data_IF_089684464782
#
_entry.id   IF_089684464782
#
_cell.length_a   1.000
_cell.length_b   1.000
_cell.length_c   1.000
_cell.angle_alpha   90.00
_cell.angle_beta   90.00
_cell.angle_gamma   90.00
#
_symmetry.space_group_name_H-M   'P 1'
#
loop_
_entity.id
_entity.type
_entity.pdbx_description
1 polymer ?
#
# COMPACT_ATOMS: atom_id res chain seq x y z
N UNK A 1 11.11 10.07 -6.69
CA UNK A 1 10.19 9.23 -8.14
C UNK A 1 11.02 10.01 -9.29
N UNK A 2 10.31 10.97 -9.84
CA UNK A 2 10.23 12.09 -10.77
C UNK A 2 11.88 12.53 -11.28
N UNK A 3 12.69 12.84 -9.95
CA UNK A 3 14.06 12.98 -9.95
C UNK A 3 14.88 12.19 -11.01
N UNK A 4 15.01 10.72 -10.33
CA UNK A 4 15.66 9.60 -11.35
C UNK A 4 15.98 9.58 -12.66
N UNK A 5 14.53 9.67 -13.16
CA UNK A 5 13.88 9.98 -14.85
C UNK A 5 14.46 11.38 -15.97
N UNK A 6 15.06 12.15 -14.96
CA UNK A 6 15.62 12.90 -15.77
C UNK A 6 16.49 13.49 -16.25
N UNK A 7 17.66 12.78 -15.70
CA UNK A 7 19.02 12.87 -15.85
C UNK A 7 19.76 12.20 -17.48
N UNK A 8 18.77 11.33 -17.77
CA UNK A 8 19.15 10.36 -18.60
C UNK A 8 18.67 10.36 -20.23
N UNK A 9 17.96 11.03 -20.35
CA UNK A 9 18.34 11.26 -21.77
C UNK A 9 17.41 10.86 -22.75
N UNK A 10 16.59 9.78 -22.13
CA UNK A 10 16.30 8.20 -23.28
C UNK A 10 14.60 8.79 -23.25
N UNK A 11 14.38 8.89 -24.91
CA UNK A 11 12.62 8.74 -25.05
C UNK A 11 11.89 8.35 -23.89
N UNK A 12 11.10 9.20 -23.22
CA UNK A 12 10.29 8.79 -22.17
C UNK A 12 9.19 8.52 -22.15
N UNK A 13 8.86 7.46 -23.06
CA UNK A 13 7.32 7.38 -23.02
C UNK A 13 7.01 5.60 -23.29
N UNK A 14 7.74 4.83 -23.68
CA UNK A 14 7.21 3.73 -23.48
C UNK A 14 8.44 2.92 -22.64
N UNK A 15 9.48 3.52 -22.47
CA UNK A 15 10.45 2.50 -21.28
C UNK A 15 10.04 3.11 -20.09
N UNK A 16 9.39 4.07 -19.85
CA UNK A 16 9.10 4.39 -18.56
C UNK A 16 7.72 3.99 -18.17
N UNK A 17 6.90 3.36 -19.16
CA UNK A 17 5.82 2.55 -18.70
C UNK A 17 6.03 1.35 -18.59
N UNK A 18 7.08 0.48 -19.32
CA UNK A 18 7.35 -0.78 -18.65
C UNK A 18 8.05 -1.26 -17.53
N UNK A 19 8.90 -0.06 -17.25
CA UNK A 19 9.20 -0.09 -15.57
C UNK A 19 8.53 -0.13 -14.77
N UNK A 20 7.74 1.51 -15.06
CA UNK A 20 6.65 1.36 -13.87
C UNK A 20 5.56 0.00 -13.98
N UNK A 21 4.92 -0.49 -14.77
CA UNK A 21 4.40 -1.72 -14.87
C UNK A 21 5.58 -2.67 -13.85
N UNK A 22 6.89 -3.00 -14.46
CA UNK A 22 7.63 -3.86 -13.77
C UNK A 22 7.66 -3.93 -12.28
N UNK A 23 7.34 -2.25 -11.83
CA UNK A 23 7.20 -2.19 -10.28
C UNK A 23 5.72 -2.69 -9.29
N UNK A 24 5.38 -2.96 -10.01
CA UNK A 24 3.89 -3.49 -10.23
C UNK A 24 3.53 -5.25 -9.85
N UNK A 25 4.62 -5.79 -11.05
CA UNK A 25 4.69 -6.77 -11.09
C UNK A 25 5.58 -7.63 -10.45
N UNK A 26 7.00 -6.55 -9.98
CA UNK A 26 7.85 -7.35 -9.32
C UNK A 26 8.73 -5.96 -8.47
N UNK A 27 9.62 -6.20 -7.49
CA UNK A 27 10.41 -5.34 -6.50
C UNK A 27 9.29 -5.54 -5.02
N UNK A 28 9.31 -4.39 -4.27
CA UNK A 28 8.46 -4.23 -3.17
C UNK A 28 7.56 -4.91 -2.98
N UNK A 29 6.34 -4.86 -4.20
CA UNK A 29 5.07 -4.80 -4.04
C UNK A 29 4.46 -6.42 -4.17
N UNK A 30 5.65 -7.08 -4.27
CA UNK A 30 5.65 -8.94 -4.69
C UNK A 30 5.40 -9.31 -3.44
N UNK A 31 6.19 -8.79 -2.83
CA UNK A 31 6.91 -10.26 -0.93
C UNK A 31 5.36 -9.21 -0.10
N UNK A 32 4.99 -8.15 -0.84
CA UNK A 32 3.58 -7.73 -0.01
C UNK A 32 2.34 -8.38 0.22
N UNK A 33 2.12 -8.44 -1.48
CA UNK A 33 1.09 -9.19 -1.84
C UNK A 33 1.25 -11.18 -1.35
N UNK A 34 2.22 -11.13 -1.07
CA UNK A 34 2.07 -12.62 -0.66
C UNK A 34 1.82 -12.75 0.96
N UNK A 35 2.95 -11.97 1.67
CA UNK A 35 2.22 -11.62 2.60
C UNK A 35 1.03 -11.96 2.92
N UNK A 36 0.06 -10.58 2.59
CA UNK A 36 -1.13 -10.31 2.32
C UNK A 36 -2.26 -11.68 1.98
N UNK A 37 -1.80 -12.04 1.03
CA UNK A 37 -1.98 -13.51 0.66
C UNK A 37 -2.34 -14.79 1.91
N UNK A 38 -1.10 -14.27 2.56
CA UNK A 38 -0.29 -15.68 3.48
C UNK A 38 -1.48 -15.38 4.97
N UNK A 39 -2.04 -13.58 4.82
CA UNK A 39 -2.88 -13.16 5.78
C UNK A 39 -4.23 -13.59 5.40
N UNK A 40 -4.80 -13.73 4.69
CA UNK A 40 -6.34 -14.38 3.90
C UNK A 40 -6.11 -15.70 4.34
N UNK A 41 -5.37 -16.63 3.91
CA UNK A 41 -5.38 -18.19 4.09
C UNK A 41 -5.36 -18.18 5.62
N UNK A 42 -4.59 -17.53 6.41
CA UNK A 42 -4.38 -17.52 8.06
C UNK A 42 -5.99 -16.93 8.43
N UNK A 43 -6.57 -17.05 7.81
CA UNK A 43 -8.19 -16.14 8.55
C UNK A 43 -7.67 -14.45 9.16
N UNK A 44 -6.49 -14.41 8.80
CA UNK A 44 -5.91 -12.87 9.50
C UNK A 44 -6.60 -11.73 8.89
N UNK A 45 -7.25 -11.85 7.75
CA UNK A 45 -7.49 -10.63 6.31
C UNK A 45 -8.64 -11.02 6.27
N UNK A 46 -9.83 -10.03 5.89
CA UNK A 46 -10.99 -10.53 5.13
C UNK A 46 -10.27 -10.78 3.17
N UNK A 47 -11.07 -11.72 2.87
CA UNK A 47 -10.57 -12.45 1.36
C UNK A 47 -10.89 -11.36 0.04
N UNK A 48 -10.09 -10.18 0.32
CA UNK A 48 -10.74 -9.50 -1.03
C UNK A 48 -8.93 -9.39 -1.47
N UNK A 49 -8.89 -9.04 -2.59
CA UNK A 49 -8.20 -9.11 -3.33
C UNK A 49 -6.22 -8.61 -2.84
N UNK A 50 -5.39 -9.49 -2.43
CA UNK A 50 -4.07 -8.52 -1.40
C UNK A 50 -3.49 -7.63 -2.38
N UNK A 51 -3.44 -7.61 -3.95
CA UNK A 51 -2.93 -6.31 -4.70
C UNK A 51 -3.68 -4.91 -4.27
N UNK A 52 -4.93 -5.22 -4.39
CA UNK A 52 -5.47 -3.93 -4.15
C UNK A 52 -5.27 -3.82 -2.53
N UNK A 53 -6.20 -4.18 -1.37
CA UNK A 53 -5.47 -3.80 -0.17
C UNK A 53 -3.78 -3.66 0.39
N UNK A 54 -3.00 -4.13 -0.70
CA UNK A 54 -1.80 -3.47 -0.37
C UNK A 54 -1.50 -1.98 -0.62
N UNK A 55 -2.32 -1.90 -1.76
CA UNK A 55 -2.31 -0.45 -2.82
C UNK A 55 -2.80 0.54 -2.04
N UNK A 56 -4.06 -0.09 -1.51
CA UNK A 56 -4.99 1.05 -0.51
C UNK A 56 -4.23 1.33 0.75
N UNK A 57 -3.25 0.69 1.50
CA UNK A 57 -2.28 0.99 2.78
C UNK A 57 -1.27 1.57 2.48
N UNK A 58 -0.71 1.09 1.14
CA UNK A 58 0.84 2.21 0.58
C UNK A 58 0.60 3.74 0.52
N UNK A 59 -0.81 3.83 -0.46
CA UNK A 59 -1.66 4.97 -0.94
C UNK A 59 -1.70 5.97 0.54
N UNK A 60 -2.55 5.15 1.24
CA UNK A 60 -2.64 5.95 2.33
C UNK A 60 -1.19 6.87 3.70
N UNK A 61 -0.36 5.63 3.55
CA UNK A 61 1.09 6.39 4.18
C UNK A 61 2.06 7.63 2.98
N UNK A 62 1.51 7.37 1.53
CA UNK A 62 2.22 7.91 0.63
C UNK A 62 1.81 9.35 1.01
N UNK A 63 0.23 9.51 0.76
CA UNK A 63 -0.07 10.99 1.27
C UNK A 63 -0.15 11.45 2.05
N UNK A 64 -0.18 10.73 3.18
CA UNK A 64 0.30 11.25 4.76
C UNK A 64 1.74 11.94 4.53
N UNK A 65 2.68 10.98 3.94
CA UNK A 65 3.94 11.30 4.34
C UNK A 65 3.93 12.65 3.10
N UNK A 66 3.22 12.90 2.10
CA UNK A 66 3.59 14.21 1.23
C UNK A 66 2.68 15.36 2.00
N UNK A 67 1.80 15.34 2.43
CA UNK A 67 1.12 15.99 3.44
C UNK A 67 1.78 17.16 4.36
N UNK A 68 2.35 16.00 4.95
CA UNK A 68 3.30 16.27 5.94
C UNK A 68 4.66 17.45 5.59
N UNK A 69 5.54 16.50 4.48
CA UNK A 69 6.42 17.24 3.92
C UNK A 69 6.08 18.87 2.95
N UNK A 70 4.87 18.58 3.02
CA UNK A 70 4.30 20.08 2.47
C UNK A 70 3.57 20.96 3.39
N UNK A 71 4.04 20.60 5.04
CA UNK A 71 3.16 21.11 6.10
C UNK A 71 1.90 21.49 6.14
N UNK A 72 0.77 20.74 5.35
CA UNK A 72 0.01 20.43 5.41
C UNK A 72 -0.73 20.16 7.03
N UNK A 73 0.08 18.94 7.44
CA UNK A 73 0.00 18.70 8.74
C UNK A 73 0.94 18.56 9.33
N UNK A 74 1.07 18.36 10.70
CA UNK A 74 2.21 17.58 11.19
C UNK A 74 2.09 15.70 11.49
N UNK A 75 2.94 14.89 11.22
CA UNK A 75 3.19 13.54 11.63
C UNK A 75 3.64 13.41 12.83
N UNK A 76 2.70 13.25 13.89
CA UNK A 76 3.46 13.01 15.56
C UNK A 76 3.61 11.45 15.41
N UNK A 77 3.91 11.25 16.40
CA UNK A 77 4.19 9.21 17.00
C UNK A 77 2.29 8.78 16.97
N UNK A 78 1.61 9.64 17.80
CA UNK A 78 0.43 9.35 18.07
C UNK A 78 -0.48 9.01 16.43
N UNK A 79 -0.80 10.05 15.54
CA UNK A 79 -0.94 10.37 14.19
C UNK A 79 -0.64 8.94 13.39
N UNK A 80 0.67 8.59 13.79
CA UNK A 80 1.23 7.33 12.94
C UNK A 80 0.26 5.90 13.47
N UNK A 81 0.60 6.17 14.77
CA UNK A 81 -0.24 4.57 15.40
C UNK A 81 -1.70 4.99 15.17
N UNK A 82 -2.09 6.13 15.07
CA UNK A 82 -3.68 5.98 14.38
C UNK A 82 -3.73 5.54 13.58
N UNK A 83 -2.76 5.43 12.46
CA UNK A 83 -3.46 5.24 11.10
C UNK A 83 -2.36 3.80 10.76
N UNK A 84 -1.46 3.86 11.50
CA UNK A 84 -1.12 2.06 11.32
C UNK A 84 -3.14 1.13 12.64
N UNK A 85 -3.02 1.27 13.11
CA UNK A 85 -4.73 1.09 13.84
C UNK A 85 -5.61 1.01 12.75
N UNK A 86 -6.03 1.61 12.12
CA UNK A 86 -6.97 1.99 10.90
C UNK A 86 -6.80 1.28 9.74
N UNK A 87 -5.52 1.32 9.34
CA UNK A 87 -5.23 0.30 7.89
C UNK A 87 -5.77 -0.99 8.63
N UNK A 88 -4.82 -1.20 9.99
CA UNK A 88 -4.99 -2.98 10.65
C UNK A 88 -6.54 -3.50 10.63
N UNK A 89 -7.27 -2.40 11.29
CA UNK A 89 -8.36 -2.51 10.93
C UNK A 89 -9.63 -2.67 9.93
N UNK A 90 -9.13 -1.99 9.15
CA UNK A 90 -9.45 -2.10 7.53
C UNK A 90 -9.59 -3.61 7.06
N UNK A 91 -8.71 -4.13 7.23
CA UNK A 91 -8.54 -5.46 6.85
C UNK A 91 -8.34 -6.68 8.17
N UNK A 92 -8.24 -6.29 8.97
CA UNK A 92 -8.57 -7.29 10.19
C UNK A 92 -10.34 -8.26 9.82
N UNK A 93 -10.13 -9.74 9.79
CA UNK A 93 -11.55 -10.55 10.04
C UNK A 93 -11.51 -10.38 11.48
N UNK A 94 -13.11 -10.22 11.49
CA UNK A 94 -13.58 -9.59 13.38
C UNK A 94 -15.02 -10.72 12.94
N UNK A 95 -14.81 -11.37 14.19
CA UNK A 95 -15.71 -12.68 14.39
C UNK A 95 -17.32 -12.04 14.52
N UNK A 96 -17.55 -11.04 13.63
CA UNK A 96 -19.20 -10.63 14.02
C UNK A 96 -19.64 -11.46 12.55
N UNK A 97 -18.99 -12.28 12.12
CA UNK A 97 -19.64 -12.87 10.35
C UNK A 97 -20.06 -14.47 11.37
N UNK A 98 -20.65 -14.87 12.26
CA UNK A 98 -20.86 -15.99 12.89
C UNK A 98 -22.07 -15.97 13.69
N UNK A 99 -22.68 -15.54 12.90
CA UNK A 99 -24.66 -15.26 13.62
C UNK A 99 -25.18 -14.58 11.96
N UNK A 100 -26.10 -15.57 11.00
CA UNK A 100 -27.28 -16.89 11.75
C UNK A 100 -27.41 -17.76 10.21
N UNK A 101 -27.33 -18.88 10.89
CA UNK A 101 -28.33 -19.90 10.46
C UNK A 101 -29.39 -19.59 9.62
#
# INVERSE_FOLDING_TARGET
MALIAKESGVSTGRIYDDVKKAVYSGGWCEPMNKLYEEAIQQKLFVPLNPKMMVQMHYGTFVYMLKAHLHGIFELTSDSVHEAIRSCWNAVRLTDHAVTEQ
#
